data_IF_918078552087
#
_entry.id   IF_918078552087
#
_cell.length_a   1.000
_cell.length_b   1.000
_cell.length_c   1.000
_cell.angle_alpha   90.00
_cell.angle_beta   90.00
_cell.angle_gamma   90.00
#
_symmetry.space_group_name_H-M   'P 1'
#
loop_
_entity.id
_entity.type
_entity.pdbx_description
1 polymer ?
#
# COMPACT_ATOMS: atom_id res chain seq x y z
N UNK A 1 18.46 24.24 -4.83
CA UNK A 1 18.70 23.85 -3.77
C UNK A 1 17.75 22.81 -3.15
N UNK A 2 18.11 21.42 -3.33
CA UNK A 2 17.13 20.80 -3.60
C UNK A 2 17.45 19.95 -1.69
N UNK A 3 16.11 19.75 -1.66
CA UNK A 3 15.98 19.19 -0.10
C UNK A 3 16.42 17.93 -0.25
N UNK A 4 17.31 17.19 -0.29
CA UNK A 4 17.50 15.68 0.39
C UNK A 4 16.45 15.25 1.71
N UNK A 5 15.12 14.91 1.36
CA UNK A 5 15.07 13.97 2.42
C UNK A 5 15.04 12.58 2.77
N UNK A 6 15.82 12.42 3.31
CA UNK A 6 15.65 11.09 3.98
C UNK A 6 14.55 11.27 5.03
N UNK A 7 13.80 10.08 4.97
CA UNK A 7 13.07 10.04 6.00
C UNK A 7 13.59 8.39 6.80
N UNK A 8 13.04 8.62 8.34
CA UNK A 8 13.68 7.64 9.30
C UNK A 8 13.01 6.20 8.69
N UNK A 9 13.95 5.06 9.18
CA UNK A 9 14.02 4.05 8.57
C UNK A 9 12.41 3.24 9.11
N UNK A 10 12.00 4.08 9.95
CA UNK A 10 10.83 3.17 10.71
C UNK A 10 9.63 3.72 10.69
N UNK A 11 8.88 4.68 9.43
CA UNK A 11 7.47 4.89 9.10
C UNK A 11 6.96 4.52 8.14
N UNK A 12 6.30 3.24 8.49
CA UNK A 12 5.79 2.55 7.33
C UNK A 12 5.58 3.96 5.85
N UNK A 13 6.03 4.14 5.21
CA UNK A 13 5.90 4.93 4.11
C UNK A 13 4.74 5.31 3.50
N UNK A 14 3.35 5.67 3.38
CA UNK A 14 2.56 5.65 2.19
C UNK A 14 3.11 5.59 1.01
N UNK A 15 2.31 5.03 0.11
CA UNK A 15 2.60 4.67 -1.23
C UNK A 15 2.70 6.14 -1.55
N UNK A 16 4.26 6.49 -2.17
CA UNK A 16 4.64 7.84 -3.09
C UNK A 16 3.99 8.17 -4.22
N UNK A 17 3.88 9.51 -3.94
CA UNK A 17 2.71 10.18 -5.34
C UNK A 17 2.90 9.18 -6.58
N UNK A 18 4.47 8.52 -7.22
CA UNK A 18 4.48 8.38 -8.10
C UNK A 18 4.10 7.23 -8.78
N UNK A 19 3.81 5.95 -7.32
CA UNK A 19 3.44 4.71 -7.19
C UNK A 19 1.98 4.27 -7.95
N UNK A 20 2.23 3.09 -9.18
CA UNK A 20 1.22 3.31 -9.45
C UNK A 20 0.52 2.13 -9.39
N UNK A 21 -0.67 1.43 -9.47
CA UNK A 21 -1.36 0.26 -9.33
C UNK A 21 -0.85 -0.72 -10.64
N UNK A 22 -0.28 -1.77 -9.99
CA UNK A 22 0.63 -2.73 -10.93
C UNK A 22 -0.39 -3.32 -11.94
N UNK A 23 -2.28 -3.32 -11.53
CA UNK A 23 -3.01 -3.70 -12.29
C UNK A 23 -3.62 -2.68 -13.82
N UNK A 24 -3.44 -1.38 -13.11
CA UNK A 24 -4.35 -0.27 -13.84
C UNK A 24 -3.72 0.72 -14.78
N UNK A 25 -2.58 0.54 -13.84
CA UNK A 25 -1.22 2.02 -14.07
C UNK A 25 -2.19 3.28 -13.54
N UNK A 26 -3.27 3.56 -12.87
CA UNK A 26 -3.68 4.53 -11.82
C UNK A 26 -2.83 4.83 -10.67
N UNK A 27 -3.17 6.25 -10.19
CA UNK A 27 -2.53 6.25 -8.62
C UNK A 27 -2.31 5.05 -7.58
N UNK A 28 -1.62 4.59 -7.21
CA UNK A 28 -1.37 3.96 -5.87
C UNK A 28 -1.74 4.96 -4.98
N UNK A 29 -2.50 3.65 -4.10
CA UNK A 29 -3.11 4.29 -2.84
C UNK A 29 -3.39 2.88 -1.59
N UNK A 30 -2.61 1.87 -2.01
CA UNK A 30 -2.38 0.88 -0.87
C UNK A 30 -1.61 0.49 -1.13
N UNK A 31 0.28 0.16 -0.59
CA UNK A 31 1.07 -0.54 -0.92
C UNK A 31 1.27 -1.95 -0.09
N UNK A 32 1.51 -3.33 -0.58
CA UNK A 32 1.69 -4.66 0.21
C UNK A 32 2.53 -4.86 0.16
N UNK A 33 2.86 -5.69 1.41
CA UNK A 33 4.49 -6.17 1.29
C UNK A 33 4.05 -7.91 1.56
N UNK A 34 4.67 -8.73 0.50
CA UNK A 34 4.29 -9.86 0.60
C UNK A 34 5.38 -11.02 1.39
N UNK A 35 5.28 -11.86 2.01
CA UNK A 35 6.00 -12.51 3.11
C UNK A 35 7.23 -12.72 2.16
N UNK A 36 7.67 -12.62 0.94
CA UNK A 36 8.99 -12.98 0.40
C UNK A 36 9.31 -11.52 -0.03
N UNK A 37 9.11 -10.37 0.80
CA UNK A 37 9.76 -9.19 0.77
C UNK A 37 9.50 -8.48 -0.54
N UNK A 38 8.60 -9.13 -1.59
CA UNK A 38 8.21 -8.01 -2.91
C UNK A 38 6.91 -7.43 -2.21
N UNK A 39 6.78 -6.47 -2.85
CA UNK A 39 5.67 -4.98 -2.76
C UNK A 39 4.77 -5.06 -3.79
N UNK A 40 3.75 -4.71 -3.43
CA UNK A 40 2.57 -5.18 -4.54
C UNK A 40 1.88 -2.93 -4.43
N UNK A 41 1.73 -2.31 -5.25
CA UNK A 41 0.85 -1.28 -5.02
C UNK A 41 -0.57 -1.46 -6.28
N UNK A 42 -2.02 -1.20 -5.17
CA UNK A 42 -3.13 -0.81 -5.55
C UNK A 42 -3.61 0.32 -5.40
N UNK A 43 -4.60 0.86 -6.55
CA UNK A 43 -5.47 1.69 -6.29
C UNK A 43 -6.62 1.58 -5.67
N UNK A 44 -6.89 2.69 -4.72
CA UNK A 44 -8.30 2.37 -4.40
C UNK A 44 -9.12 1.66 -4.55
N UNK A 45 -9.72 1.91 -6.09
CA UNK A 45 -10.76 0.44 -6.18
C UNK A 45 -10.22 -0.86 -6.14
N UNK A 46 -9.08 -0.98 -7.00
CA UNK A 46 -8.40 -2.55 -6.60
C UNK A 46 -8.00 -2.74 -5.23
N UNK A 47 -7.41 -2.17 -4.61
CA UNK A 47 -7.35 -2.26 -3.04
C UNK A 47 -8.69 -2.64 -2.21
N UNK A 48 -9.71 -2.47 -2.07
CA UNK A 48 -10.80 -2.45 -1.46
C UNK A 48 -11.79 -3.45 -2.96
N UNK A 49 -11.52 -3.52 -4.05
CA UNK A 49 -12.40 -5.09 -4.54
C UNK A 49 -11.79 -6.09 -4.22
N UNK A 50 -10.74 -6.23 -4.27
CA UNK A 50 -9.91 -7.74 -3.93
C UNK A 50 -9.36 -7.46 -2.54
N UNK A 51 -9.52 -6.80 -1.91
CA UNK A 51 -9.20 -6.82 -0.33
C UNK A 51 -9.27 -8.64 0.52
N UNK A 52 -10.15 -8.86 0.03
CA UNK A 52 -10.32 -10.18 0.77
C UNK A 52 -9.23 -11.50 0.54
N UNK A 53 -8.62 -11.23 -0.56
CA UNK A 53 -7.89 -11.78 -1.20
C UNK A 53 -6.50 -11.77 -0.47
N UNK A 54 -6.01 -9.74 -0.86
CA UNK A 54 -4.93 -9.37 -0.61
C UNK A 54 -4.82 -9.56 0.92
N UNK A 55 -5.34 -9.01 2.13
CA UNK A 55 -5.06 -10.14 3.06
C UNK A 55 -4.70 -11.51 3.67
N UNK A 56 -5.21 -12.32 2.57
CA UNK A 56 -4.53 -13.48 2.53
C UNK A 56 -2.69 -13.39 2.57
N UNK A 57 -2.71 -12.97 1.82
CA UNK A 57 -0.79 -12.69 1.14
C UNK A 57 -0.49 -11.24 1.94
N UNK A 58 -0.93 -10.77 2.17
CA UNK A 58 -0.53 -9.42 2.68
C UNK A 58 0.31 -9.64 4.70
N UNK A 59 1.64 -9.49 4.09
CA UNK A 59 2.37 -9.44 5.73
C UNK A 59 2.41 -7.92 6.43
N UNK A 60 2.84 -6.86 5.80
CA UNK A 60 2.80 -5.47 6.06
C UNK A 60 2.09 -4.63 4.41
N UNK A 61 1.66 -3.59 5.24
CA UNK A 61 0.78 -2.64 4.21
C UNK A 61 1.09 -1.19 4.64
N UNK A 62 0.78 -0.28 3.75
CA UNK A 62 0.81 0.82 3.79
C UNK A 62 -0.58 1.82 2.84
N UNK A 63 -0.66 2.19 3.63
CA UNK A 63 -2.05 3.23 3.15
C UNK A 63 -1.21 4.87 2.95
N UNK A 64 -2.01 5.18 1.59
CA UNK A 64 -2.43 6.98 1.50
C UNK A 64 -2.95 7.33 2.70
N UNK A 65 -2.82 8.24 3.36
CA UNK A 65 -3.22 8.80 5.27
C UNK A 65 -4.81 9.40 4.33
N UNK A 66 -5.25 9.68 3.46
CA UNK A 66 -6.25 10.05 2.83
C UNK A 66 -7.44 8.69 2.75
N UNK A 67 -6.74 7.55 2.56
CA UNK A 67 -7.32 6.34 2.10
C UNK A 67 -7.49 5.01 2.80
N UNK A 68 -8.53 4.53 3.48
CA UNK A 68 -8.84 3.47 4.00
C UNK A 68 -9.34 2.54 3.35
N UNK A 69 -8.48 1.81 3.46
CA UNK A 69 -8.41 0.10 3.03
C UNK A 69 -9.06 -0.75 3.79
N UNK A 70 -10.37 -1.49 3.14
CA UNK A 70 -11.24 -2.49 3.77
C UNK A 70 -10.09 -3.60 4.67
N UNK A 71 -9.45 -3.68 3.64
CA UNK A 71 -8.82 -5.13 4.44
C UNK A 71 -7.98 -4.91 5.56
N UNK A 72 -7.69 -3.59 5.78
CA UNK A 72 -7.54 -3.42 7.59
C UNK A 72 -7.88 -3.96 8.47
N UNK A 73 -9.52 -3.53 8.00
CA UNK A 73 -10.73 -4.40 9.02
C UNK A 73 -10.39 -5.78 9.15
N UNK A 74 -10.04 -6.47 8.30
CA UNK A 74 -10.17 -8.28 8.52
C UNK A 74 -8.99 -8.62 8.61
N UNK A 75 -7.82 -7.64 8.73
CA UNK A 75 -6.49 -8.18 9.46
C UNK A 75 -6.46 -7.78 10.73
N UNK A 76 -7.26 -7.40 11.54
CA UNK A 76 -7.45 -6.48 12.66
C UNK A 76 -8.20 -7.60 13.35
N UNK A 77 -8.68 -8.51 12.86
CA UNK A 77 -9.73 -9.08 13.67
C UNK A 77 -9.48 -10.85 13.63
#
# INVERSE_FOLDING_TARGET
MTPTLTPPPETVSPPAADERCDRCNAAGKLRITLAGGSELVFCGHHANKYAEDLVKITVRYATDPEFNWRGADLMAN
#
